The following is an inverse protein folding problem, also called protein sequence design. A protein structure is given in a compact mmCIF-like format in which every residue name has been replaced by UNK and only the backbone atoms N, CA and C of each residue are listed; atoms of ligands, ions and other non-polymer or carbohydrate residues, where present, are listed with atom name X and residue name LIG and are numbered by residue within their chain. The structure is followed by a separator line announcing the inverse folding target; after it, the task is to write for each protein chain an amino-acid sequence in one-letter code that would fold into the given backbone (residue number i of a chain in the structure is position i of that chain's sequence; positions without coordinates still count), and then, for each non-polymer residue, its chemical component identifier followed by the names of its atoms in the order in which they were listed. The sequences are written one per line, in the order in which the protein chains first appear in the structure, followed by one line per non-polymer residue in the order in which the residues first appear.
data_IF_978342393302
#
_entry.id   IF_978342393302
#
_cell.length_a   1.000
_cell.length_b   1.000
_cell.length_c   1.000
_cell.angle_alpha   90.00
_cell.angle_beta   90.00
_cell.angle_gamma   90.00
#
_symmetry.space_group_name_H-M   'P 1'
#
loop_
_entity.id
_entity.type
_entity.pdbx_description
1 polymer ?
#
# COMPACT_ATOMS: atom_id res chain seq x y z
N UNK A 1 8.17 6.15 -23.92
CA UNK A 1 8.50 4.98 -24.82
C UNK A 1 9.68 3.83 -24.39
N UNK A 2 10.96 4.65 -24.89
CA UNK A 2 11.70 2.94 -25.38
C UNK A 2 11.96 2.53 -23.74
N UNK A 3 12.24 3.21 -22.97
CA UNK A 3 12.53 2.25 -22.03
C UNK A 3 10.97 1.36 -20.90
N UNK A 4 9.78 2.04 -21.42
CA UNK A 4 8.57 1.13 -21.01
C UNK A 4 8.49 -0.34 -22.11
N UNK A 5 8.80 0.09 -23.07
CA UNK A 5 9.10 -1.06 -24.42
C UNK A 5 10.37 -2.26 -23.78
N UNK A 6 11.25 -1.85 -23.86
CA UNK A 6 12.14 -2.66 -22.33
C UNK A 6 11.68 -3.42 -21.55
N UNK A 7 11.10 -3.40 -20.84
CA UNK A 7 10.81 -3.41 -18.99
C UNK A 7 9.45 -4.65 -19.50
N UNK A 8 8.87 -3.68 -20.57
CA UNK A 8 7.52 -4.80 -21.29
C UNK A 8 7.89 -5.96 -21.65
N UNK A 9 8.90 -6.16 -23.08
CA UNK A 9 9.22 -7.08 -23.91
C UNK A 9 9.96 -7.82 -23.08
N UNK A 10 10.90 -7.44 -21.76
CA UNK A 10 11.06 -8.25 -20.93
C UNK A 10 10.78 -9.25 -20.20
N UNK A 11 9.20 -8.72 -19.63
CA UNK A 11 8.08 -9.25 -19.24
C UNK A 11 7.59 -10.33 -20.34
N UNK A 12 7.25 -10.09 -21.18
CA UNK A 12 6.68 -10.99 -22.44
C UNK A 12 7.83 -12.11 -23.05
N UNK A 13 9.01 -11.68 -22.99
CA UNK A 13 9.97 -12.91 -22.70
C UNK A 13 9.88 -13.83 -21.93
N UNK A 14 9.47 -13.26 -20.58
CA UNK A 14 9.46 -14.18 -19.33
C UNK A 14 8.72 -15.29 -19.28
N UNK A 15 7.59 -14.63 -19.46
CA UNK A 15 6.04 -14.89 -19.80
C UNK A 15 6.34 -16.05 -20.80
N UNK A 16 6.89 -16.12 -22.17
CA UNK A 16 7.16 -17.04 -23.19
C UNK A 16 7.87 -18.11 -22.10
N UNK A 17 8.80 -17.54 -21.80
CA UNK A 17 9.66 -18.87 -21.12
C UNK A 17 9.46 -19.39 -20.05
N UNK A 18 8.71 -19.02 -19.53
CA UNK A 18 7.52 -19.54 -18.42
C UNK A 18 6.71 -21.55 -19.33
N UNK A 19 6.60 -21.25 -20.65
CA UNK A 19 6.40 -22.43 -21.21
C UNK A 19 7.15 -23.64 -20.87
N UNK A 20 8.32 -23.50 -20.83
CA UNK A 20 9.37 -24.07 -20.43
C UNK A 20 10.61 -24.06 -19.12
N UNK A 21 9.56 -24.75 -17.94
CA UNK A 21 9.62 -24.78 -16.34
C UNK A 21 11.00 -24.82 -16.21
N UNK A 22 11.63 -25.78 -16.30
CA UNK A 22 13.13 -26.59 -16.21
C UNK A 22 14.29 -24.95 -16.78
N UNK A 23 14.08 -24.52 -17.65
CA UNK A 23 14.63 -23.71 -18.58
C UNK A 23 14.15 -22.11 -17.61
N UNK A 24 12.94 -21.73 -17.32
CA UNK A 24 13.00 -20.66 -16.92
C UNK A 24 13.44 -20.46 -15.08
N UNK A 25 13.34 -21.40 -14.42
CA UNK A 25 13.94 -21.87 -13.07
C UNK A 25 15.58 -21.83 -13.58
N UNK A 26 16.31 -22.23 -14.07
CA UNK A 26 17.83 -22.14 -14.40
C UNK A 26 18.44 -20.88 -14.98
N UNK A 27 17.37 -20.13 -15.51
CA UNK A 27 17.30 -18.41 -15.86
C UNK A 27 17.30 -17.69 -14.77
N UNK A 28 16.47 -17.96 -13.79
CA UNK A 28 16.16 -16.86 -12.96
C UNK A 28 16.23 -17.95 -11.72
N UNK A 29 17.34 -17.67 -11.27
CA UNK A 29 17.64 -18.53 -9.70
C UNK A 29 17.02 -17.47 -8.86
N UNK A 30 16.16 -18.27 -7.75
CA UNK A 30 15.64 -16.97 -6.33
C UNK A 30 17.04 -16.66 -5.65
N UNK A 31 16.85 -15.39 -5.83
CA UNK A 31 18.13 -14.47 -4.96
C UNK A 31 17.78 -14.21 -3.40
N UNK A 32 18.67 -14.58 -2.47
CA UNK A 32 18.30 -14.06 -1.15
C UNK A 32 18.34 -12.68 -0.76
N UNK A 33 18.06 -11.95 -1.40
CA UNK A 33 18.26 -10.53 -1.38
C UNK A 33 17.38 -9.43 -1.61
N UNK A 34 16.14 -9.94 -2.08
CA UNK A 34 14.99 -9.36 -1.95
C UNK A 34 14.07 -8.42 -1.66
N UNK A 35 13.98 -8.82 -0.19
CA UNK A 35 13.38 -7.73 0.70
C UNK A 35 14.36 -6.73 0.77
N UNK A 36 15.67 -6.83 1.37
CA UNK A 36 16.03 -4.79 1.05
C UNK A 36 16.36 -4.45 -0.18
N UNK A 37 16.11 -5.09 -1.49
CA UNK A 37 16.31 -4.13 -2.61
C UNK A 37 14.57 -3.96 -3.01
N UNK A 38 13.76 -4.42 -2.24
CA UNK A 38 12.45 -3.62 -2.50
C UNK A 38 11.87 -2.90 -1.77
N UNK A 39 12.65 -2.15 -0.63
CA UNK A 39 12.60 -1.92 0.76
C UNK A 39 13.29 -0.33 -0.31
N UNK A 40 14.40 -1.19 -0.64
CA UNK A 40 15.26 0.21 -1.16
C UNK A 40 14.74 0.86 -2.33
N UNK A 41 13.86 0.15 -3.29
CA UNK A 41 12.72 0.86 -4.60
C UNK A 41 11.88 1.35 -3.58
N UNK A 42 11.27 0.98 -2.87
CA UNK A 42 9.99 1.90 -1.98
C UNK A 42 10.52 3.03 -1.35
N UNK A 43 11.59 2.98 -1.34
CA UNK A 43 12.44 4.21 -0.45
C UNK A 43 12.40 5.47 -1.36
N UNK A 44 13.05 4.70 -2.64
CA UNK A 44 13.09 6.11 -3.81
C UNK A 44 12.22 5.96 -4.48
N UNK A 45 10.83 4.93 -4.57
CA UNK A 45 9.84 5.69 -5.08
C UNK A 45 9.34 6.83 -4.27
N UNK A 46 9.23 6.94 -2.84
CA UNK A 46 8.46 7.72 -1.98
C UNK A 46 9.09 8.88 -2.44
N UNK A 47 11.17 8.78 -2.58
CA UNK A 47 11.46 10.36 -2.46
C UNK A 47 11.17 10.80 -4.05
N UNK A 48 11.02 10.11 -5.02
CA UNK A 48 10.81 11.15 -6.71
C UNK A 48 9.53 10.85 -6.86
N UNK A 49 8.08 10.54 -6.27
CA UNK A 49 7.14 10.86 -6.14
C UNK A 49 6.31 11.04 -4.85
N UNK A 50 5.15 11.41 -5.79
CA UNK A 50 4.65 12.34 -4.46
C UNK A 50 3.28 11.75 -3.59
N UNK A 51 3.22 10.50 -4.38
CA UNK A 51 1.52 9.87 -4.08
C UNK A 51 1.52 8.84 -2.86
N UNK A 52 2.67 8.52 -1.97
CA UNK A 52 2.87 8.07 -0.68
C UNK A 52 2.86 8.69 -0.12
N UNK A 53 3.65 10.02 -0.06
CA UNK A 53 3.68 10.95 1.03
C UNK A 53 2.08 11.77 1.14
N UNK A 54 1.65 11.78 0.22
CA UNK A 54 -0.05 12.33 0.25
C UNK A 54 -0.67 11.29 1.04
N UNK A 55 -0.34 9.70 0.73
CA UNK A 55 -0.93 8.97 1.56
C UNK A 55 -1.27 8.94 2.84
N UNK A 56 0.66 8.90 3.65
CA UNK A 56 0.99 9.27 4.78
C UNK A 56 0.08 10.85 5.56
N UNK A 57 0.25 11.51 4.55
CA UNK A 57 -0.39 12.55 5.27
C UNK A 57 -1.87 12.34 5.52
N UNK A 58 -2.72 12.21 4.02
CA UNK A 58 -4.07 12.24 4.46
C UNK A 58 -4.79 10.95 5.57
N UNK A 59 -3.48 9.66 5.53
CA UNK A 59 -3.67 8.56 6.28
C UNK A 59 -3.77 9.36 8.25
N UNK A 60 -2.38 10.04 8.04
CA UNK A 60 -2.12 10.54 9.30
C UNK A 60 -3.22 12.05 9.80
N UNK A 61 -4.46 12.66 8.88
CA UNK A 61 -4.99 13.61 9.26
C UNK A 61 -6.04 12.76 9.47
N UNK A 62 -6.08 11.59 9.10
CA UNK A 62 -8.11 10.88 9.40
C UNK A 62 -7.73 10.32 10.25
N UNK A 63 -6.68 9.57 11.11
CA UNK A 63 -6.42 8.88 12.46
C UNK A 63 -6.46 9.99 13.08
N UNK A 64 -5.56 11.10 13.37
CA UNK A 64 -5.92 12.58 13.90
C UNK A 64 -6.92 12.78 14.81
N UNK A 65 -8.55 13.03 13.35
CA UNK A 65 -9.56 13.64 13.80
C UNK A 65 -10.11 12.21 13.89
N UNK A 66 -9.94 10.85 13.88
CA UNK A 66 -10.52 9.56 14.47
C UNK A 66 -10.08 9.73 16.19
N UNK A 67 -9.09 10.02 16.21
CA UNK A 67 -8.55 9.79 17.50
C UNK A 67 -8.78 10.62 18.67
N UNK A 68 -9.36 11.95 18.26
CA UNK A 68 -9.84 13.15 18.83
C UNK A 68 -10.07 12.58 20.56
N UNK A 69 -9.95 13.18 21.88
CA UNK A 69 -10.17 12.68 23.02
C UNK A 69 -9.51 11.30 23.62
N UNK A 70 -9.15 10.98 23.01
CA UNK A 70 -9.06 8.83 23.31
C UNK A 70 -7.03 9.78 23.79
N UNK A 71 -7.33 8.71 25.16
CA UNK A 71 -6.10 8.56 25.59
C UNK A 71 -4.49 7.44 25.47
N UNK A 72 -5.38 6.75 25.37
CA UNK A 72 -4.54 5.49 24.51
C UNK A 72 -5.40 4.70 23.23
N UNK A 73 -4.27 5.33 22.17
CA UNK A 73 -4.29 4.63 20.65
C UNK A 73 -3.11 3.63 20.25
N UNK A 74 -4.09 2.88 19.40
CA UNK A 74 -2.98 1.75 18.69
C UNK A 74 -3.00 1.48 17.21
N UNK A 75 -2.08 1.93 17.02
CA UNK A 75 -1.97 2.06 15.35
C UNK A 75 -1.42 0.44 14.85
N UNK A 76 -2.10 0.17 13.86
CA UNK A 76 -1.36 -1.47 13.16
C UNK A 76 -0.94 -0.67 11.48
N UNK A 77 -0.11 -0.48 11.31
CA UNK A 77 0.65 -1.11 9.93
C UNK A 77 0.91 -2.30 9.25
N UNK A 78 -0.52 -2.51 8.30
CA UNK A 78 0.15 -3.74 7.48
C UNK A 78 0.96 -3.39 6.30
N UNK A 79 1.79 -2.33 5.78
CA UNK A 79 2.37 -1.87 5.17
C UNK A 79 3.96 -2.30 5.20
N UNK A 80 3.70 -2.06 6.62
CA UNK A 80 5.23 -2.03 7.21
C UNK A 80 6.45 -0.87 6.52
N UNK A 81 5.36 0.28 6.61
CA UNK A 81 6.21 1.64 5.66
C UNK A 81 7.11 2.03 6.29
N UNK A 82 7.48 3.44 5.57
CA UNK A 82 8.90 3.73 5.61
C UNK A 82 8.69 4.96 7.26
N UNK A 83 9.96 4.57 8.08
CA UNK A 83 9.85 5.57 9.15
C UNK A 83 9.28 6.88 8.99
N UNK A 84 9.34 7.68 7.76
CA UNK A 84 8.82 9.01 7.75
C UNK A 84 7.64 9.34 8.00
N UNK A 85 6.30 7.92 7.44
CA UNK A 85 5.05 7.97 7.83
C UNK A 85 4.34 8.43 9.25
N UNK A 86 5.54 8.05 9.87
CA UNK A 86 5.24 7.49 11.89
C UNK A 86 5.93 9.02 12.36
N UNK A 87 7.00 9.53 11.51
CA UNK A 87 7.64 10.48 12.51
C UNK A 87 6.64 11.78 11.84
N UNK A 88 6.00 12.10 10.90
CA UNK A 88 5.06 12.88 10.84
C UNK A 88 4.01 12.71 11.63
N UNK A 89 3.53 11.66 12.18
CA UNK A 89 2.40 11.17 13.18
C UNK A 89 3.00 11.56 14.47
N UNK A 90 3.97 11.68 14.86
CA UNK A 90 4.43 11.99 16.36
C UNK A 90 4.41 12.83 16.46
N UNK A 91 4.79 13.78 15.49
CA UNK A 91 4.93 15.41 15.08
C UNK A 91 3.65 15.75 14.97
N UNK A 92 2.86 15.64 14.40
CA UNK A 92 1.40 15.86 14.64
C UNK A 92 0.94 15.92 16.41
N UNK A 93 0.91 14.71 16.39
CA UNK A 93 0.39 13.73 17.64
C UNK A 93 0.83 14.76 19.26
N UNK A 94 2.10 14.79 18.99
CA UNK A 94 2.77 16.02 20.08
C UNK A 94 2.07 17.37 20.21
N UNK A 95 1.65 18.21 19.01
CA UNK A 95 1.21 19.18 19.14
C UNK A 95 -0.58 18.98 19.03
N UNK A 96 -0.95 17.83 19.60
CA UNK A 96 -2.56 18.13 20.32
C UNK A 96 -2.84 19.24 21.41
N UNK A 97 -3.62 19.51 21.39
CA UNK A 97 -4.15 21.10 22.48
C UNK A 97 -4.15 20.02 23.70
N UNK A 98 -5.02 18.59 23.63
CA UNK A 98 -4.99 17.86 25.14
C UNK A 98 -3.54 17.08 25.55
N UNK A 99 -2.59 17.17 24.77
CA UNK A 99 -1.62 16.62 25.21
C UNK A 99 -1.54 15.28 24.04
N UNK A 100 -0.09 14.82 23.66
CA UNK A 100 -0.16 13.46 23.24
C UNK A 100 -0.52 11.93 24.14
N UNK A 101 -1.56 11.67 23.59
CA UNK A 101 -1.97 9.82 24.42
C UNK A 101 -0.85 9.22 24.55
N UNK A 102 -0.72 7.96 25.25
CA UNK A 102 -0.47 6.78 24.89
C UNK A 102 -0.59 6.25 23.72
N UNK A 103 0.78 6.35 23.03
CA UNK A 103 1.01 5.86 21.83
C UNK A 103 1.50 4.31 21.30
N UNK A 104 1.13 3.47 20.82
CA UNK A 104 0.99 1.74 20.48
C UNK A 104 1.20 1.75 19.19
N UNK A 105 2.63 2.00 18.11
CA UNK A 105 2.05 1.27 16.42
C UNK A 105 2.79 -0.19 16.69
N UNK A 106 2.17 -1.18 15.88
CA UNK A 106 2.69 -2.14 15.57
C UNK A 106 2.40 -1.99 14.15
N UNK A 107 3.91 -2.70 13.18
CA UNK A 107 4.03 -2.80 12.12
C UNK A 107 4.53 -4.15 11.43
N UNK A 108 3.68 -4.41 10.44
CA UNK A 108 3.83 -5.69 9.84
C UNK A 108 4.55 -5.55 8.86
N UNK A 109 5.90 -6.37 8.47
CA UNK A 109 6.89 -6.44 7.06
C UNK A 109 7.48 -7.86 7.51
N UNK A 110 8.18 -7.86 6.12
CA UNK A 110 9.16 -9.05 5.60
C UNK A 110 10.26 -9.71 6.64
N UNK A 111 11.10 -7.96 6.85
CA UNK A 111 12.17 -7.42 6.68
C UNK A 111 12.86 -7.34 8.48
N UNK A 112 12.89 -7.89 9.33
CA UNK A 112 13.42 -7.71 10.70
C UNK A 112 14.29 -6.61 10.69
N UNK A 113 15.24 -6.42 10.09
CA UNK A 113 16.24 -5.76 10.30
C UNK A 113 15.66 -3.72 9.67
N UNK A 114 14.96 -3.61 8.99
CA UNK A 114 14.32 -2.70 8.49
C UNK A 114 13.00 -2.28 10.27
N UNK A 115 12.68 -3.68 10.11
CA UNK A 115 11.64 -3.14 11.51
C UNK A 115 12.15 -2.48 12.76
N UNK A 116 13.21 -3.31 12.77
CA UNK A 116 14.11 -2.84 13.88
C UNK A 116 14.91 -1.36 14.14
N UNK A 117 15.05 -1.22 12.79
CA UNK A 117 15.81 0.08 12.42
C UNK A 117 14.56 1.13 12.80
N UNK A 118 13.49 0.81 11.95
CA UNK A 118 12.36 1.88 12.61
C UNK A 118 11.70 1.62 14.00
N UNK A 119 11.85 0.89 14.58
CA UNK A 119 12.06 0.76 16.18
C UNK A 119 12.43 2.10 17.17
N UNK A 120 14.01 1.50 16.69
CA UNK A 120 15.19 3.08 16.66
C UNK A 120 14.47 3.96 16.81
N UNK A 121 14.28 4.55 15.37
CA UNK A 121 13.93 5.93 14.64
C UNK A 121 12.95 6.43 15.60
N UNK A 122 11.82 5.72 15.42
CA UNK A 122 10.48 6.17 15.96
C UNK A 122 10.49 6.29 17.34
N UNK A 123 10.92 5.20 18.31
CA UNK A 123 11.43 5.71 19.71
C UNK A 123 12.22 6.91 20.08
N UNK A 124 13.14 6.88 19.67
CA UNK A 124 14.36 8.13 19.72
C UNK A 124 13.84 9.47 19.44
N UNK A 125 12.77 9.64 18.75
CA UNK A 125 11.93 11.03 18.42
C UNK A 125 10.84 10.96 18.91
N UNK A 126 9.73 9.81 19.23
CA UNK A 126 9.23 9.82 20.57
C UNK A 126 9.68 10.20 21.69
N UNK A 127 10.69 9.72 22.14
CA UNK A 127 11.55 10.48 23.46
C UNK A 127 11.86 11.87 23.39
N UNK A 128 12.24 11.93 22.01
CA UNK A 128 12.32 13.95 22.26
C UNK A 128 11.24 14.31 22.49
N UNK A 129 9.88 14.19 21.45
CA UNK A 129 8.91 14.80 21.76
C UNK A 129 7.98 14.45 23.31
N UNK A 130 8.69 14.10 24.20
CA UNK A 130 7.73 13.19 25.49
C UNK A 130 6.64 12.99 25.39
N UNK A 131 7.12 11.72 24.65
CA UNK A 131 5.23 10.67 24.00
C UNK A 131 5.87 9.61 24.71
N UNK A 132 4.31 8.91 25.29
CA UNK A 132 4.95 7.86 25.74
C UNK A 132 4.13 7.04 24.83
N UNK A 133 5.22 6.10 24.62
CA UNK A 133 5.65 5.31 23.11
C UNK A 133 5.80 4.08 23.10
N UNK A 134 5.06 2.98 22.28
CA UNK A 134 5.60 1.72 22.13
C UNK A 134 5.49 1.18 20.48
N UNK A 135 6.09 0.55 20.32
CA UNK A 135 6.44 -0.35 19.38
C UNK A 135 6.68 -1.62 19.19
N UNK A 136 5.92 -2.25 18.48
CA UNK A 136 5.47 -3.55 18.26
C UNK A 136 6.38 -4.31 16.75
N UNK A 137 7.19 -4.88 16.69
CA UNK A 137 6.90 -5.35 14.95
C UNK A 137 6.82 -7.08 15.23
N UNK A 138 5.75 -7.05 13.93
CA UNK A 138 5.17 -7.90 14.06
C UNK A 138 6.25 -9.05 12.21
N UNK A 139 7.04 -9.06 12.26
CA UNK A 139 7.53 -10.13 10.91
C UNK A 139 6.87 -11.40 10.51
N UNK A 140 6.24 -11.06 9.39
CA UNK A 140 5.29 -11.63 8.74
C UNK A 140 5.11 -11.42 7.08
N UNK A 141 4.47 -12.24 6.29
CA UNK A 141 3.86 -11.53 4.94
C UNK A 141 2.38 -11.54 5.72
N UNK A 142 1.56 -10.94 4.62
CA UNK A 142 0.31 -10.34 5.12
C UNK A 142 -0.64 -11.36 4.54
N UNK A 143 -0.09 -12.39 3.78
CA UNK A 143 -1.36 -14.32 3.49
C UNK A 143 -0.62 -15.16 4.62
N UNK A 144 -0.01 -14.71 5.71
CA UNK A 144 0.42 -15.33 6.57
C UNK A 144 0.28 -14.70 7.84
N UNK A 145 -0.12 -13.94 8.01
CA UNK A 145 -0.57 -12.80 9.35
C UNK A 145 -1.06 -13.54 10.23
N UNK A 146 -1.08 -14.05 11.33
CA UNK A 146 -1.54 -14.54 12.33
C UNK A 146 -2.10 -12.98 12.74
N UNK A 147 -3.59 -12.87 13.25
CA UNK A 147 -4.24 -11.58 13.43
C UNK A 147 -3.65 -11.32 15.11
N UNK A 148 -3.81 -12.51 16.05
CA UNK A 148 -3.40 -12.52 17.33
C UNK A 148 -2.32 -11.62 17.57
N UNK A 149 -0.89 -12.13 16.62
CA UNK A 149 0.00 -11.57 16.77
C UNK A 149 0.37 -9.97 17.09
N UNK A 150 -0.58 -9.50 16.22
CA UNK A 150 -0.73 -7.74 16.23
C UNK A 150 -1.07 -6.99 17.94
N UNK A 151 -1.65 -8.12 18.93
CA UNK A 151 -1.29 -8.17 20.26
C UNK A 151 -2.70 -6.83 20.61
N UNK A 152 -3.66 -6.67 19.98
CA UNK A 152 -4.61 -5.90 20.49
C UNK A 152 -5.02 -5.84 21.82
N UNK A 153 -5.18 -4.71 22.67
CA UNK A 153 -5.51 -4.57 24.16
C UNK A 153 -6.63 -4.35 24.06
N UNK A 154 -7.79 -4.65 24.94
CA UNK A 154 -9.01 -3.75 25.18
C UNK A 154 -8.68 -2.34 26.32
N UNK A 155 -9.88 -1.38 25.43
CA UNK A 155 -9.76 0.01 26.13
C UNK A 155 -8.93 0.68 25.02
N UNK A 156 -8.31 0.29 24.20
CA UNK A 156 -6.86 1.03 22.74
C UNK A 156 -8.01 1.35 21.92
N UNK A 157 -8.17 2.92 21.51
CA UNK A 157 -8.65 2.84 20.18
C UNK A 157 -7.50 2.40 19.46
N UNK A 158 -7.97 1.82 18.48
CA UNK A 158 -7.42 1.27 16.82
C UNK A 158 -7.95 2.00 15.88
N UNK A 159 -6.47 2.45 15.44
CA UNK A 159 -6.47 2.21 13.56
C UNK A 159 -5.99 1.67 13.00
N UNK A 160 -6.02 1.23 11.76
CA UNK A 160 -5.59 0.02 10.92
C UNK A 160 -5.11 0.83 9.61
N UNK A 161 -3.71 0.82 9.08
CA UNK A 161 -3.26 1.21 7.82
C UNK A 161 -3.00 0.18 6.74
N UNK A 162 -3.13 0.43 5.71
CA UNK A 162 -3.24 -0.59 4.77
C UNK A 162 -2.17 -0.05 3.53
N UNK A 163 -0.81 0.09 3.26
CA UNK A 163 -0.29 1.19 2.23
C UNK A 163 0.10 -0.01 0.80
N UNK A 164 -0.69 -0.04 0.19
CA UNK A 164 0.16 -1.04 -1.16
C UNK A 164 -0.08 -2.60 -0.92
N UNK A 165 -0.95 -3.12 -0.09
CA UNK A 165 -0.60 -4.30 0.43
C UNK A 165 -1.50 -5.07 -0.18
N UNK A 166 -3.30 -4.64 0.72
CA UNK A 166 -4.21 -6.05 -0.02
C UNK A 166 -4.67 -6.31 -1.07
N UNK A 167 -3.65 -6.26 -2.19
CA UNK A 167 -3.79 -6.57 -3.36
C UNK A 167 -2.84 -8.00 -3.39
N UNK A 168 -2.48 -8.01 -2.81
CA UNK A 168 -1.31 -9.49 -2.50
C UNK A 168 -2.02 -10.65 -2.53
N UNK A 169 -3.08 -10.24 -1.69
CA UNK A 169 -4.12 -11.14 -1.22
C UNK A 169 -5.35 -11.44 -2.25
N UNK A 170 -5.15 -11.19 -3.15
CA UNK A 170 -6.12 -11.35 -4.40
C UNK A 170 -5.51 -12.56 -5.46
N UNK A 171 -4.21 -13.04 -4.85
CA UNK A 171 -3.03 -14.23 -5.60
C UNK A 171 -4.03 -15.29 -5.11
N UNK A 172 -4.59 -16.23 -6.39
CA UNK A 172 -5.79 -17.27 -6.16
C UNK A 172 -5.11 -18.39 -6.78
N UNK A 173 -5.38 -19.52 -6.28
CA UNK A 173 -4.57 -20.76 -6.96
C UNK A 173 -5.37 -21.62 -8.25
N UNK A 174 -5.50 -20.70 -9.13
CA UNK A 174 -6.22 -21.02 -10.64
C UNK A 174 -6.29 -22.70 -11.15
N UNK A 175 -5.20 -23.52 -10.11
CA UNK A 175 -5.00 -24.73 -10.99
C UNK A 175 -5.95 -25.54 -10.18
N UNK A 176 -6.79 -24.88 -8.83
CA UNK A 176 -7.86 -26.05 -8.26
C UNK A 176 -9.26 -25.24 -8.68
N UNK A 177 -9.50 -24.65 -8.95
CA UNK A 177 -10.78 -23.55 -9.45
C UNK A 177 -11.68 -24.88 -10.59
N UNK A 178 -12.14 -25.82 -9.97
CA UNK A 178 -12.53 -26.87 -10.87
C UNK A 178 -14.31 -26.17 -10.51
N UNK A 179 -15.09 -26.20 -11.95
CA UNK A 179 -16.28 -26.01 -11.86
C UNK A 179 -17.16 -26.07 -10.29
N UNK A 180 -16.80 -26.99 -9.21
CA UNK A 180 -17.29 -27.42 -8.36
C UNK A 180 -16.81 -26.83 -6.79
N UNK A 181 -15.98 -25.82 -7.32
CA UNK A 181 -15.45 -25.02 -6.07
C UNK A 181 -16.50 -23.47 -5.92
N UNK A 182 -17.69 -23.92 -6.74
CA UNK A 182 -18.57 -22.58 -6.70
C UNK A 182 -19.23 -22.16 -5.12
N UNK A 183 -19.27 -23.36 -4.04
CA UNK A 183 -19.22 -22.94 -2.81
C UNK A 183 -18.16 -23.07 -1.93
N UNK A 184 -17.52 -21.54 -2.05
CA UNK A 184 -17.03 -20.68 -1.27
C UNK A 184 -15.58 -21.74 -0.50
N UNK A 185 -14.29 -22.02 -1.33
CA UNK A 185 -13.00 -21.21 -0.79
C UNK A 185 -13.59 -19.54 -0.43
N UNK A 186 -13.69 -19.39 0.99
CA UNK A 186 -13.30 -18.10 1.74
C UNK A 186 -12.08 -17.59 0.64
N UNK A 187 -12.64 -16.68 -0.21
CA UNK A 187 -11.63 -15.42 -0.71
C UNK A 187 -11.02 -15.08 0.52
N UNK A 188 -9.52 -15.11 0.69
CA UNK A 188 -8.43 -14.97 1.66
C UNK A 188 -8.75 -13.55 1.70
N UNK A 189 -8.86 -12.47 0.93
CA UNK A 189 -8.61 -11.09 0.94
C UNK A 189 -10.22 -10.94 2.00
N UNK A 190 -11.48 -11.70 2.08
CA UNK A 190 -12.40 -11.49 2.92
C UNK A 190 -12.20 -12.22 3.93
N UNK A 191 -11.75 -13.06 4.08
CA UNK A 191 -11.22 -13.83 5.75
C UNK A 191 -10.65 -12.78 5.85
N UNK A 192 -9.64 -12.19 5.41
CA UNK A 192 -8.75 -11.04 6.24
C UNK A 192 -9.40 -9.66 6.74
N UNK A 193 -10.13 -9.01 5.08
CA UNK A 193 -11.06 -8.37 6.01
C UNK A 193 -11.94 -8.65 7.36
N UNK A 194 -12.78 -9.71 7.17
CA UNK A 194 -13.37 -10.11 8.68
C UNK A 194 -12.65 -10.47 9.64
N UNK A 195 -11.56 -11.08 9.61
CA UNK A 195 -10.55 -11.07 10.99
C UNK A 195 -10.25 -9.37 11.38
N UNK A 196 -9.59 -8.49 10.29
CA UNK A 196 -9.54 -6.78 10.69
C UNK A 196 -10.53 -6.13 11.16
N UNK A 197 -11.99 -6.84 10.71
CA UNK A 197 -13.54 -6.06 11.31
C UNK A 197 -13.55 -6.87 12.81
N UNK A 198 -13.15 -7.92 13.31
CA UNK A 198 -13.04 -8.49 14.38
C UNK A 198 -12.16 -7.85 15.63
N UNK A 199 -11.32 -6.74 14.92
CA UNK A 199 -10.48 -6.17 16.22
C UNK A 199 -11.25 -4.71 16.17
N UNK A 200 -12.65 -4.73 15.55
CA UNK A 200 -13.24 -4.12 15.94
C UNK A 200 -12.41 -2.39 15.75
N UNK A 201 -11.65 -1.74 14.64
CA UNK A 201 -11.23 -0.59 14.45
C UNK A 201 -11.90 0.18 14.51
N UNK A 202 -11.32 1.58 15.36
CA UNK A 202 -12.77 3.10 14.76
C UNK A 202 -12.13 2.95 13.88
N UNK A 203 -11.09 2.83 13.09
CA UNK A 203 -10.86 3.73 11.94
C UNK A 203 -9.81 2.48 10.88
N UNK A 204 -9.87 2.69 9.51
CA UNK A 204 -8.92 1.73 8.33
C UNK A 204 -8.76 2.66 7.63
N UNK A 205 -8.10 2.79 6.79
CA UNK A 205 -7.53 3.98 5.80
C UNK A 205 -6.35 2.81 4.87
N UNK A 206 -7.06 2.96 3.73
CA UNK A 206 -6.72 2.50 2.72
C UNK A 206 -5.97 2.67 1.60
N UNK A 207 -4.88 2.44 1.12
CA UNK A 207 -4.07 3.07 -0.01
C UNK A 207 -3.73 2.19 -0.94
N UNK A 208 -4.29 2.05 -2.46
CA UNK A 208 -4.14 1.12 -3.38
C UNK A 208 -3.35 1.63 -5.02
N UNK A 209 -3.24 0.99 -5.34
CA UNK A 209 -2.96 1.39 -6.84
C UNK A 209 -4.69 1.49 -7.31
N UNK A 210 -4.54 2.39 -8.19
CA UNK A 210 -6.15 2.94 -8.88
C UNK A 210 -6.12 2.35 -10.49
N UNK A 211 -5.85 0.98 -11.02
CA UNK A 211 -6.05 0.38 -11.87
C UNK A 211 -6.39 -1.15 -11.61
N UNK A 212 -6.84 -1.26 -13.21
CA UNK A 212 -7.31 -3.11 -13.28
C UNK A 212 -6.18 -3.67 -13.70
N UNK A 213 -5.18 -4.28 -13.14
CA UNK A 213 -4.42 -5.29 -13.29
C UNK A 213 -5.11 -6.73 -12.96
N UNK A 214 -5.78 -6.99 -12.54
CA UNK A 214 -6.24 -8.07 -12.39
C UNK A 214 -7.61 -8.91 -13.30
N UNK A 215 -7.49 -7.99 -14.54
CA UNK A 215 -8.04 -8.74 -15.23
C UNK A 215 -7.94 -10.14 -16.04
N UNK A 216 -8.55 -11.41 -16.13
CA UNK A 216 -8.64 -12.56 -16.49
C UNK A 216 -8.23 -12.78 -18.07
N UNK A 217 -8.66 -11.24 -18.81
CA UNK A 217 -7.84 -11.43 -20.32
C UNK A 217 -6.62 -10.75 -20.25
N UNK A 218 -5.36 -11.82 -20.94
CA UNK A 218 -4.58 -11.60 -20.78
C UNK A 218 -3.77 -10.05 -21.46
N UNK A 219 -4.57 -9.73 -22.96
CA UNK A 219 -4.79 -8.37 -23.91
C UNK A 219 -5.00 -7.24 -22.93
N UNK A 220 -6.29 -7.09 -22.50
CA UNK A 220 -7.10 -6.17 -21.41
C UNK A 220 -5.85 -5.95 -20.05
N UNK A 221 -5.29 -6.67 -19.60
CA UNK A 221 -4.12 -6.66 -18.63
C UNK A 221 -2.98 -6.11 -18.88
N UNK A 222 -2.85 -6.61 -20.47
CA UNK A 222 -1.64 -5.90 -20.48
C UNK A 222 -1.59 -4.57 -20.96
N UNK A 223 -2.43 -4.38 -21.67
CA UNK A 223 -3.46 -2.55 -22.49
C UNK A 223 -3.23 -1.53 -21.09
N UNK A 224 -3.94 -2.41 -20.54
CA UNK A 224 -3.97 -1.31 -19.05
C UNK A 224 -2.83 -1.57 -17.85
N UNK A 225 -1.77 -2.47 -17.58
CA UNK A 225 -0.75 -2.01 -17.50
C UNK A 225 0.21 -0.75 -18.26
N UNK A 226 0.07 -1.01 -19.73
CA UNK A 226 0.85 -0.33 -20.22
C UNK A 226 0.40 1.13 -19.86
N UNK A 227 -0.71 1.29 -20.39
CA UNK A 227 -1.04 2.84 -19.50
C UNK A 227 -1.00 3.32 -18.54
N UNK A 228 -1.06 2.33 -17.26
CA UNK A 228 -0.72 2.93 -16.21
C UNK A 228 0.89 3.17 -15.89
N UNK A 229 1.67 2.21 -16.56
CA UNK A 229 3.14 2.61 -16.53
C UNK A 229 2.97 3.48 -17.24
N UNK A 230 2.86 3.94 -18.58
CA UNK A 230 3.26 5.14 -19.38
C UNK A 230 3.44 6.51 -18.42
N UNK A 231 2.28 6.57 -17.73
CA UNK A 231 1.58 7.72 -16.82
C UNK A 231 2.72 7.88 -15.80
N UNK A 232 3.15 7.26 -15.34
CA UNK A 232 4.73 7.05 -14.15
C UNK A 232 5.84 7.06 -14.44
N UNK A 233 6.02 6.32 -15.82
CA UNK A 233 7.33 6.91 -15.95
C UNK A 233 7.21 8.29 -17.49
N UNK A 234 6.01 8.94 -17.39
CA UNK A 234 5.53 10.35 -17.83
C UNK A 234 6.11 11.25 -16.78
N UNK A 235 5.41 10.69 -15.66
CA UNK A 235 5.79 11.76 -14.67
C UNK A 235 7.55 12.08 -14.19
N UNK A 236 8.18 10.53 -14.30
CA UNK A 236 9.49 10.69 -13.62
C UNK A 236 10.54 11.60 -15.28
N UNK A 237 9.61 11.23 -16.37
CA UNK A 237 10.42 12.36 -17.67
C UNK A 237 10.48 13.61 -17.15
N UNK A 238 9.32 14.21 -17.03
CA UNK A 238 9.24 15.50 -16.40
C UNK A 238 10.03 15.84 -14.99
N UNK A 239 9.81 15.18 -13.87
CA UNK A 239 10.83 15.39 -12.68
C UNK A 239 11.86 15.18 -12.88
N UNK A 240 12.57 14.34 -13.63
CA UNK A 240 13.50 13.43 -13.12
C UNK A 240 14.78 13.82 -14.41
N UNK A 241 15.84 14.22 -14.30
CA UNK A 241 16.58 13.89 -15.05
C UNK A 241 16.94 12.20 -16.11
N UNK A 242 17.27 12.06 -17.22
CA UNK A 242 17.31 10.66 -17.47
C UNK A 242 18.65 9.71 -17.25
N UNK A 243 19.40 10.57 -16.79
CA UNK A 243 20.72 9.61 -16.17
C UNK A 243 21.12 9.60 -14.54
N UNK A 244 20.03 10.30 -14.03
CA UNK A 244 20.00 10.05 -12.48
C UNK A 244 20.21 8.49 -11.97
N UNK A 245 21.03 7.94 -11.28
CA UNK A 245 20.78 6.90 -10.69
C UNK A 245 19.50 6.42 -9.76
N UNK A 246 19.11 7.37 -9.22
CA UNK A 246 17.63 6.61 -8.68
C UNK A 246 16.84 6.77 -9.34
N UNK A 247 16.36 6.99 -10.69
CA UNK A 247 15.54 7.29 -11.37
C UNK A 247 15.76 5.98 -11.97
N UNK A 248 17.03 5.41 -12.39
CA UNK A 248 17.16 4.08 -12.46
C UNK A 248 16.72 2.93 -11.56
N UNK A 249 17.16 2.93 -10.89
CA UNK A 249 16.87 2.28 -9.59
C UNK A 249 15.10 2.02 -9.57
N UNK A 250 14.06 2.90 -9.40
CA UNK A 250 13.11 2.79 -8.87
C UNK A 250 12.38 2.20 -10.26
N UNK A 251 12.52 2.79 -11.41
CA UNK A 251 12.11 1.90 -12.34
C UNK A 251 12.63 0.06 -12.63
N UNK A 252 13.82 -0.40 -12.13
CA UNK A 252 13.98 -1.60 -11.97
C UNK A 252 13.76 -2.54 -11.13
N UNK A 253 13.60 -1.73 -10.10
CA UNK A 253 13.60 -2.21 -8.49
C UNK A 253 11.97 -1.80 -7.86
N UNK A 254 11.29 -1.37 -8.87
CA UNK A 254 9.61 -1.04 -8.42
C UNK A 254 9.22 -1.54 -9.92
N UNK A 255 9.15 -0.50 -11.10
CA UNK A 255 8.31 -0.55 -12.19
C UNK A 255 8.50 -2.18 -12.94
N UNK A 256 10.04 -2.48 -13.10
CA UNK A 256 10.17 -3.81 -13.85
C UNK A 256 9.46 -4.92 -13.31
N UNK A 257 9.78 -4.36 -11.54
CA UNK A 257 9.30 -6.04 -11.11
C UNK A 257 7.59 -6.63 -10.80
N UNK A 258 7.20 -4.97 -10.73
CA UNK A 258 5.95 -4.89 -11.18
C UNK A 258 5.12 -5.18 -12.58
N UNK A 259 5.56 -5.17 -13.47
CA UNK A 259 5.52 -5.24 -14.69
C UNK A 259 5.81 -6.68 -14.62
N UNK A 260 6.67 -6.73 -14.81
CA UNK A 260 7.06 -8.51 -14.72
C UNK A 260 6.29 -9.36 -14.28
N UNK A 261 5.54 -9.03 -12.72
CA UNK A 261 4.91 -9.86 -12.03
C UNK A 261 3.09 -10.17 -12.78
N UNK A 262 2.88 -8.50 -13.24
CA UNK A 262 1.82 -8.75 -14.06
C UNK A 262 1.33 -9.34 -15.32
N UNK A 263 2.41 -9.32 -16.21
CA UNK A 263 2.49 -9.84 -17.54
C UNK A 263 2.85 -11.44 -17.49
N UNK A 264 4.18 -11.46 -16.64
CA UNK A 264 4.72 -13.13 -16.75
C UNK A 264 3.84 -13.98 -15.80
N UNK A 265 3.63 -13.53 -14.76
CA UNK A 265 2.85 -14.34 -13.85
C UNK A 265 1.54 -14.82 -13.81
N UNK A 266 1.74 -15.66 -13.20
CA UNK A 266 -0.14 -16.31 -12.75
C UNK A 266 -0.05 -17.33 -11.66
N UNK A 267 -2.04 -17.60 -11.44
CA UNK A 267 -2.11 -18.17 -10.13
C UNK A 267 -1.41 -17.20 -8.80
N UNK A 268 -1.09 -18.07 -7.51
CA UNK A 268 -0.46 -17.77 -6.67
C UNK A 268 1.22 -16.40 -7.03
N UNK A 269 1.95 -17.04 -8.15
CA UNK A 269 3.04 -16.51 -8.44
C UNK A 269 2.76 -14.75 -8.49
N UNK A 270 1.30 -14.28 -9.24
CA UNK A 270 0.83 -13.15 -9.35
C UNK A 270 0.68 -12.05 -8.43
N UNK A 271 1.30 -11.49 -8.35
CA UNK A 271 0.96 -10.97 -6.49
C UNK A 271 0.45 -9.44 -6.73
N UNK A 272 0.91 -8.76 -7.71
CA UNK A 272 0.17 -7.28 -8.29
C UNK A 272 -0.79 -7.59 -9.08
N UNK A 273 -1.57 -7.64 -8.16
CA UNK A 273 -3.28 -7.69 -8.46
C UNK A 273 -3.94 -6.85 -8.33
N UNK A 274 -3.73 -5.32 -9.14
CA UNK A 274 -4.38 -4.03 -8.46
C UNK A 274 -5.71 -4.01 -9.16
N UNK A 275 -7.00 -3.84 -8.26
CA UNK A 275 -7.87 -3.47 -8.64
C UNK A 275 -8.72 -1.96 -8.45
N UNK A 276 -9.50 -1.50 -9.12
CA UNK A 276 -9.80 0.04 -8.70
C UNK A 276 -10.66 -0.40 -7.78
N UNK A 277 -10.75 1.78 -7.04
CA UNK A 277 -11.57 1.70 -6.17
C UNK A 277 -13.13 1.24 -6.06
N UNK A 278 -13.76 0.88 -6.98
CA UNK A 278 -15.01 0.77 -6.71
C UNK A 278 -15.27 -0.93 -6.35
N UNK A 279 -14.45 -1.59 -6.51
CA UNK A 279 -14.03 -2.80 -6.33
C UNK A 279 -13.79 -3.26 -4.59
N UNK A 280 -12.67 -2.31 -4.65
CA UNK A 280 -12.20 -2.39 -3.17
C UNK A 280 -13.49 -1.84 -2.11
N UNK A 281 -14.13 -0.88 -2.56
CA UNK A 281 -15.36 -0.16 -1.43
C UNK A 281 -16.33 -1.59 -1.64
N UNK A 282 -16.30 -2.23 -2.24
CA UNK A 282 -17.86 -3.39 -2.18
C UNK A 282 -16.81 -4.68 -1.57
N UNK A 283 -15.89 -5.16 -1.32
CA UNK A 283 -15.24 -6.01 -0.33
C UNK A 283 -14.97 -5.31 0.50
N UNK A 284 -14.76 -3.94 1.29
CA UNK A 284 -15.17 -3.70 2.28
C UNK A 284 -16.11 -3.38 2.94
N UNK A 285 -17.38 -2.93 2.10
CA UNK A 285 -18.79 -3.26 2.44
C UNK A 285 -19.12 -4.42 2.82
N UNK A 286 -18.78 -5.59 1.89
CA UNK A 286 -19.42 -6.83 2.19
C UNK A 286 -18.74 -7.48 3.48
N UNK A 287 -17.64 -7.32 4.04
CA UNK A 287 -16.92 -7.35 4.94
C UNK A 287 -17.24 -6.49 6.31
N UNK A 288 -18.73 -6.21 6.13
CA UNK A 288 -19.33 -5.30 7.45
C UNK A 288 -19.08 -3.92 7.30
N UNK A 289 -17.38 -3.39 6.74
CA UNK A 289 -17.48 -1.78 7.10
C UNK A 289 -18.13 -0.67 6.71
N UNK A 290 -18.05 0.27 7.17
CA UNK A 290 -18.87 1.36 6.91
C UNK A 290 -17.89 2.67 6.27
N UNK A 291 -18.44 3.22 5.16
CA UNK A 291 -16.99 4.97 4.08
C UNK A 291 -17.38 5.74 5.72
N UNK A 292 -16.35 6.38 5.83
CA UNK A 292 -15.71 7.61 6.35
C UNK A 292 -15.17 8.62 5.15
N UNK A 293 -16.27 9.33 5.21
CA UNK A 293 -15.52 10.70 4.08
C UNK A 293 -14.02 11.08 4.95
N UNK A 294 -12.70 10.98 3.91
CA UNK A 294 -11.60 11.97 3.92
C UNK A 294 -12.07 13.46 4.42
N UNK A 295 -11.52 14.01 5.37
CA UNK A 295 -11.94 15.54 5.14
C UNK A 295 -11.26 16.73 4.26
N UNK A 296 -12.22 17.59 4.27
CA UNK A 296 -11.90 18.55 3.45
C UNK A 296 -10.51 19.24 3.46
N UNK A 297 -10.00 19.28 4.82
CA UNK A 297 -8.73 19.73 5.87
C UNK A 297 -7.79 18.66 5.01
N UNK A 298 -7.61 17.79 4.90
CA UNK A 298 -7.29 16.68 4.55
C UNK A 298 -6.71 17.09 3.02
N UNK A 299 -7.76 16.96 2.60
CA UNK A 299 -7.76 17.61 0.80
C UNK A 299 -6.48 18.95 0.62
N UNK A 300 -7.28 19.74 1.26
CA UNK A 300 -6.39 21.16 1.02
C UNK A 300 -5.14 20.73 1.56
N UNK A 301 -4.48 20.33 2.87
CA UNK A 301 -2.94 20.60 2.83
C UNK A 301 -2.51 19.05 1.67
N UNK A 302 -3.41 18.14 1.37
CA UNK A 302 -2.35 17.48 0.39
C UNK A 302 -2.60 18.20 -1.21
N UNK A 303 -3.48 19.10 -1.23
CA UNK A 303 -2.95 19.45 -2.52
C UNK A 303 -1.86 20.85 -2.32
N UNK A 304 -1.40 21.64 -0.76
CA UNK A 304 -0.81 22.28 -0.69
C UNK A 304 0.42 21.60 -0.99
N UNK A 305 0.66 20.39 -0.30
CA UNK A 305 1.79 19.75 -0.71
C UNK A 305 2.38 19.48 -1.80
N UNK A 306 0.88 19.20 -2.81
CA UNK A 306 1.35 19.18 -4.51
C UNK A 306 2.54 20.52 -4.70
N UNK A 307 1.62 20.94 -4.38
CA UNK A 307 2.88 22.55 -4.67
C UNK A 307 4.03 23.05 -4.66
N UNK A 308 4.53 22.29 -4.01
CA UNK A 308 6.04 22.15 -3.23
C UNK A 308 6.71 21.14 -4.25
N UNK A 309 5.75 20.03 -5.38
CA UNK A 309 6.46 19.33 -5.92
C UNK A 309 6.28 19.88 -7.58
N UNK A 310 6.18 20.94 -7.51
CA UNK A 310 6.07 21.19 -9.23
C UNK A 310 4.86 21.02 -9.57
N UNK A 311 3.77 21.82 -9.76
CA UNK A 311 2.58 21.56 -9.83
C UNK A 311 1.81 20.76 -11.21
N UNK A 312 3.05 20.81 -12.00
CA UNK A 312 2.73 20.53 -13.81
C UNK A 312 2.42 18.73 -13.74
N UNK A 313 0.74 18.73 -13.47
CA UNK A 313 0.71 17.10 -13.93
C UNK A 313 -0.22 16.41 -12.50
N UNK A 314 0.33 16.31 -11.25
CA UNK A 314 -0.13 15.74 -10.16
C UNK A 314 -1.66 16.41 -10.22
N UNK A 315 -2.22 15.57 -9.58
CA UNK A 315 -3.56 16.25 -9.15
C UNK A 315 -4.19 15.34 -7.97
N UNK A 316 -5.62 16.25 -7.37
CA UNK A 316 -5.72 15.27 -6.03
C UNK A 316 -7.02 15.64 -6.48
N UNK A 317 -8.35 13.93 -6.66
CA UNK A 317 -9.88 14.23 -7.16
C UNK A 317 -10.43 13.69 -5.79
N UNK A 318 -11.73 14.54 -5.19
CA UNK A 318 -12.15 14.01 -4.55
C UNK A 318 -13.48 12.85 -5.40
N UNK A 319 -13.57 12.00 -4.76
CA UNK A 319 -14.58 11.14 -5.34
C UNK A 319 -15.04 10.01 -4.35
N UNK A 320 -16.86 10.35 -3.65
CA UNK A 320 -17.10 9.41 -3.01
C UNK A 320 -16.80 9.66 -1.35
N UNK A 321 -16.30 10.88 -1.15
CA UNK A 321 -15.38 10.74 0.04
C UNK A 321 -14.33 10.07 -0.16
N UNK A 322 -13.92 9.50 -0.94
CA UNK A 322 -12.43 9.05 -1.37
C UNK A 322 -11.44 9.93 -1.77
N UNK A 323 -9.98 10.19 -2.24
CA UNK A 323 -9.00 10.64 -2.45
C UNK A 323 -8.55 9.73 -3.75
N UNK A 324 -8.49 10.29 -4.82
CA UNK A 324 -7.77 9.71 -6.23
C UNK A 324 -6.50 10.50 -6.50
N UNK A 325 -5.04 10.01 -6.12
CA UNK A 325 -3.86 10.25 -7.13
C UNK A 325 -3.66 10.53 -8.10
N UNK A 326 -3.73 11.68 -9.22
CA UNK A 326 -3.68 11.37 -10.75
C UNK A 326 -2.25 12.16 -10.94
N UNK A 327 -2.48 11.27 -12.21
CA UNK A 327 -1.28 11.79 -13.18
C UNK A 327 -1.90 12.59 -14.48
N UNK A 328 -1.86 13.67 -14.54
CA UNK A 328 -3.02 14.33 -15.48
C UNK A 328 -4.22 14.09 -15.40
N UNK A 329 -4.95 13.09 -16.27
CA UNK A 329 -6.33 12.73 -15.71
C UNK A 329 -6.68 11.39 -15.19
N UNK A 330 -5.26 10.96 -15.58
CA UNK A 330 -5.04 9.22 -15.07
C UNK A 330 -4.97 8.99 -13.68
N UNK A 331 -5.95 8.36 -12.98
CA UNK A 331 -5.87 8.10 -11.78
C UNK A 331 -4.61 7.20 -11.53
N UNK A 332 -3.84 6.88 -10.51
CA UNK A 332 -2.76 6.43 -10.32
C UNK A 332 -2.99 5.78 -8.96
N UNK A 333 -3.38 6.07 -8.07
CA UNK A 333 -3.50 5.67 -6.41
C UNK A 333 -4.76 5.92 -6.04
N UNK A 334 -5.49 5.51 -4.84
CA UNK A 334 -6.60 5.51 -4.36
C UNK A 334 -6.52 5.85 -2.83
N UNK A 335 -6.92 6.40 -2.18
CA UNK A 335 -7.06 6.78 -0.24
C UNK A 335 -8.49 6.44 -0.15
N UNK A 336 -8.94 5.24 0.78
CA UNK A 336 -10.06 5.82 1.33
C UNK A 336 -10.21 5.07 2.79
N UNK A 337 -10.97 5.78 3.48
CA UNK A 337 -11.36 5.43 5.20
C UNK A 337 -12.50 4.58 5.41
N UNK A 338 -12.72 3.58 6.48
CA UNK A 338 -13.42 2.73 6.78
C UNK A 338 -13.37 2.72 8.03
N UNK A 339 -14.68 2.53 8.50
CA UNK A 339 -15.31 2.25 10.17
C UNK A 339 -16.01 1.17 10.36
N UNK A 340 -15.27 0.53 11.89
CA UNK A 340 -16.65 -0.30 12.23
C UNK A 340 -17.89 0.09 12.22
N UNK A 341 -18.86 -1.05 11.75
CA UNK A 341 -20.37 -0.92 11.86
C UNK A 341 -20.72 -2.24 12.23
N UNK A 342 -21.58 -1.77 13.26
CA UNK A 342 -22.24 -3.22 14.01
C UNK A 342 -23.22 -3.19 12.88
N UNK A 343 -24.07 -3.83 12.91
CA UNK A 343 -25.12 -3.86 11.96
C UNK A 343 -26.45 -4.17 13.25
N UNK A 344 -27.09 -2.98 13.52
CA UNK A 344 -27.78 -2.87 14.19
C UNK A 344 -28.97 -3.85 13.47
#
# INVERSE_FOLDING_TARGET
MQRIASYFTEALAARLLRSWPGLYRALNPILPDTAAASNHGRRLFLDLFPFLRLSFLISNQAILEAMEGEKVVHVIDLGGSDPSHWLAFLQAVSGRPEGPPHLRITAVGEDRDFLTQTALVLTEEAEKLDIPFQFHAVVSQLDGLNIESLRVKTGEALAITSVLKLHTLLATDEATATPRQLFSPIDKIESFLASLWGLSPKLMVVTEQESNHNGTNFNERFMEALNFYAALFDCLELAVPRQSAERLKVEKLVFREEIKNIIACEGLERKERHEKLHKWMRRFEMAGFGRVGLSHYGLLQARRMLQGFGCEGYKVKEEKGCFLFCWQERALFSISAWRFRRYD
#
